data_IF_384875527278
#
_entry.id   IF_384875527278
#
_cell.length_a   1.000
_cell.length_b   1.000
_cell.length_c   1.000
_cell.angle_alpha   90.00
_cell.angle_beta   90.00
_cell.angle_gamma   90.00
#
_symmetry.space_group_name_H-M   'P 1'
#
loop_
_entity.id
_entity.type
_entity.pdbx_description
1 polymer ?
#
# COMPACT_ATOMS: atom_id res chain seq x y z
N UNK A 1 -28.30 -21.59 -10.10
CA UNK A 1 -27.44 -21.39 -10.67
C UNK A 1 -26.00 -20.61 -10.23
N UNK A 2 -25.13 -21.23 -10.72
CA UNK A 2 -24.00 -21.32 -10.03
C UNK A 2 -23.40 -20.19 -9.40
N UNK A 3 -23.99 -18.93 -9.38
CA UNK A 3 -22.83 -17.94 -9.21
C UNK A 3 -23.62 -16.54 -8.28
N UNK A 4 -25.39 -17.47 -8.14
CA UNK A 4 -26.11 -16.50 -7.51
C UNK A 4 -26.32 -15.78 -5.70
N UNK A 5 -25.54 -16.30 -5.34
CA UNK A 5 -25.29 -16.21 -3.98
C UNK A 5 -23.65 -15.92 -3.55
N UNK A 6 -23.29 -15.34 -2.53
CA UNK A 6 -22.26 -15.63 -2.35
C UNK A 6 -21.02 -16.72 -1.71
N UNK A 7 -22.13 -17.30 -1.37
CA UNK A 7 -21.82 -18.71 -1.02
C UNK A 7 -21.38 -19.64 -1.91
N UNK A 8 -22.98 -19.54 -3.11
CA UNK A 8 -22.41 -20.23 -4.47
C UNK A 8 -21.21 -19.95 -4.98
N UNK A 9 -20.81 -18.10 -5.17
CA UNK A 9 -19.35 -18.11 -5.85
C UNK A 9 -18.20 -18.32 -5.49
N UNK A 10 -18.16 -18.90 -3.50
CA UNK A 10 -17.28 -19.03 -3.07
C UNK A 10 -17.11 -20.88 -3.61
N UNK A 11 -18.15 -21.88 -3.40
CA UNK A 11 -18.03 -22.77 -3.68
C UNK A 11 -17.53 -23.23 -5.18
N UNK A 12 -17.63 -22.10 -5.78
CA UNK A 12 -17.53 -22.24 -7.51
C UNK A 12 -16.46 -21.72 -7.25
N UNK A 13 -15.50 -21.27 -6.69
CA UNK A 13 -14.63 -20.20 -7.12
C UNK A 13 -13.07 -20.60 -8.37
N UNK A 14 -13.32 -21.50 -8.37
CA UNK A 14 -11.97 -22.49 -9.14
C UNK A 14 -13.06 -22.64 -10.35
N UNK A 15 -14.25 -22.59 -10.90
CA UNK A 15 -14.33 -21.89 -12.25
C UNK A 15 -14.74 -20.46 -12.08
N UNK A 16 -15.52 -19.83 -11.84
CA UNK A 16 -15.71 -18.42 -11.77
C UNK A 16 -14.79 -17.83 -12.15
N UNK A 17 -13.13 -18.09 -11.57
CA UNK A 17 -12.01 -17.07 -11.76
C UNK A 17 -11.44 -16.84 -12.76
N UNK A 18 -11.66 -18.30 -13.82
CA UNK A 18 -11.04 -18.14 -14.69
C UNK A 18 -11.87 -17.68 -15.91
N UNK A 19 -13.23 -17.38 -15.82
CA UNK A 19 -14.02 -16.60 -16.74
C UNK A 19 -13.82 -15.43 -16.31
N UNK A 20 -14.03 -15.11 -14.73
CA UNK A 20 -13.79 -13.03 -14.87
C UNK A 20 -12.44 -13.15 -15.71
N UNK A 21 -11.31 -13.60 -15.25
CA UNK A 21 -9.90 -13.48 -16.17
C UNK A 21 -10.15 -13.24 -17.53
N UNK A 22 -10.94 -14.19 -17.58
CA UNK A 22 -10.90 -13.87 -19.46
C UNK A 22 -11.56 -12.26 -19.54
N UNK A 23 -12.52 -11.91 -19.18
CA UNK A 23 -12.87 -10.91 -19.35
C UNK A 23 -12.38 -9.76 -19.09
N UNK A 24 -11.65 -9.37 -17.50
CA UNK A 24 -10.58 -8.57 -17.19
C UNK A 24 -9.15 -8.52 -17.88
N UNK A 25 -8.92 -9.62 -19.12
CA UNK A 25 -7.76 -9.91 -19.81
C UNK A 25 -8.54 -8.77 -21.08
N UNK A 26 -9.33 -8.91 -21.43
CA UNK A 26 -9.99 -8.01 -22.60
C UNK A 26 -9.92 -6.56 -23.15
N UNK A 27 -9.25 -5.59 -21.65
CA UNK A 27 -9.14 -4.32 -21.51
C UNK A 27 -8.52 -4.47 -20.12
N UNK A 28 -7.48 -2.69 -20.84
CA UNK A 28 -6.80 -1.90 -20.04
C UNK A 28 -7.59 -1.88 -18.65
N UNK A 29 -6.36 -2.24 -17.30
CA UNK A 29 -6.48 -1.94 -16.28
C UNK A 29 -7.60 -0.35 -15.78
N UNK A 30 -6.69 0.52 -16.21
CA UNK A 30 -7.14 1.71 -16.20
C UNK A 30 -8.48 2.32 -16.67
N UNK A 31 -9.37 1.26 -17.52
CA UNK A 31 -10.63 1.50 -18.36
C UNK A 31 -11.43 0.51 -17.22
N UNK A 32 -10.94 -0.68 -16.97
CA UNK A 32 -11.66 -0.97 -15.81
C UNK A 32 -11.81 -0.49 -14.49
N UNK A 33 -11.17 0.36 -14.06
CA UNK A 33 -10.99 0.99 -12.59
C UNK A 33 -12.60 1.92 -12.97
N UNK A 34 -11.76 2.83 -14.26
CA UNK A 34 -12.91 3.76 -14.25
C UNK A 34 -14.18 2.88 -14.49
N UNK A 35 -14.78 2.06 -15.26
CA UNK A 35 -16.19 1.64 -15.54
C UNK A 35 -16.48 0.82 -13.77
N UNK A 36 -15.65 0.28 -12.97
CA UNK A 36 -15.92 -0.31 -11.85
C UNK A 36 -16.17 0.86 -10.42
N UNK A 37 -15.64 2.04 -10.72
CA UNK A 37 -15.37 2.91 -9.84
C UNK A 37 -16.56 3.80 -10.42
N UNK A 38 -16.97 4.09 -11.69
CA UNK A 38 -18.24 4.31 -12.06
C UNK A 38 -19.98 3.70 -11.40
N UNK A 39 -19.63 2.41 -11.22
CA UNK A 39 -20.81 1.45 -11.21
C UNK A 39 -20.52 1.47 -9.96
N UNK A 40 -20.29 2.22 -8.88
CA UNK A 40 -20.08 2.30 -7.32
C UNK A 40 -19.49 0.75 -6.59
N UNK A 41 -18.26 -0.16 -7.70
CA UNK A 41 -17.84 -1.07 -7.21
C UNK A 41 -16.33 -1.09 -6.90
N UNK A 42 -16.22 -1.46 -5.20
CA UNK A 42 -14.86 -1.04 -4.80
C UNK A 42 -13.29 -2.36 -5.64
N UNK A 43 -12.64 -1.18 -5.77
CA UNK A 43 -11.58 -2.26 -6.80
C UNK A 43 -10.46 -1.30 -6.51
N UNK A 44 -8.78 -1.59 -6.64
CA UNK A 44 -7.53 -1.20 -6.47
C UNK A 44 -6.75 -1.85 -7.44
N UNK A 45 -5.90 -1.04 -7.90
CA UNK A 45 -4.71 -1.38 -8.58
C UNK A 45 -3.66 -2.43 -8.23
N UNK A 46 -3.01 -3.26 -8.50
CA UNK A 46 -1.73 -3.79 -7.58
C UNK A 46 -0.52 -3.44 -8.01
N UNK A 47 -0.11 -2.36 -7.17
CA UNK A 47 0.86 -1.55 -7.45
C UNK A 47 2.23 -2.97 -7.03
N UNK A 48 3.36 -2.24 -8.00
CA UNK A 48 4.87 -2.49 -7.37
C UNK A 48 5.73 -1.54 -6.29
N UNK A 49 6.34 -1.83 -5.97
CA UNK A 49 6.99 -0.82 -5.00
C UNK A 49 7.45 0.58 -5.54
N UNK A 50 8.09 0.67 -6.63
CA UNK A 50 8.15 1.87 -7.66
C UNK A 50 7.15 2.65 -7.50
N UNK A 51 6.12 2.36 -7.73
CA UNK A 51 4.19 3.02 -8.04
C UNK A 51 3.91 3.03 -6.65
N UNK A 52 3.65 2.07 -5.43
CA UNK A 52 3.67 2.61 -4.07
C UNK A 52 4.51 3.53 -3.89
N UNK A 53 5.84 3.87 -3.65
CA UNK A 53 6.63 5.24 -3.19
C UNK A 53 6.21 6.28 -4.32
N UNK A 54 6.01 6.17 -5.28
CA UNK A 54 5.48 7.70 -5.95
C UNK A 54 3.89 7.65 -5.85
N UNK A 55 2.75 6.79 -5.05
CA UNK A 55 1.22 7.07 -4.81
C UNK A 55 1.48 8.52 -4.56
N UNK A 56 0.16 9.05 -4.90
CA UNK A 56 -0.10 9.97 -4.58
C UNK A 56 -0.67 10.36 -2.79
N UNK A 57 -1.58 9.08 -2.73
CA UNK A 57 -1.68 8.75 -1.65
C UNK A 57 -0.48 8.38 -0.56
N UNK A 58 0.34 7.74 -0.56
CA UNK A 58 1.47 7.93 0.28
C UNK A 58 1.94 9.14 0.67
N UNK A 59 2.46 9.72 -0.80
CA UNK A 59 3.17 11.34 -0.71
C UNK A 59 2.24 11.67 0.50
N UNK A 60 0.97 12.11 0.18
CA UNK A 60 -0.13 12.48 0.90
C UNK A 60 0.14 12.43 2.26
N UNK A 61 0.26 11.65 2.66
CA UNK A 61 0.17 11.02 4.26
C UNK A 61 1.82 11.04 4.79
N UNK A 62 2.73 11.68 3.66
CA UNK A 62 3.78 11.20 4.20
C UNK A 62 4.78 10.15 4.56
N UNK A 63 3.92 8.77 4.50
CA UNK A 63 4.48 7.42 4.79
C UNK A 63 6.24 7.14 4.52
N UNK A 64 6.45 8.28 3.48
CA UNK A 64 8.52 7.64 2.93
C UNK A 64 8.74 9.35 3.55
N UNK A 65 9.67 9.01 4.34
CA UNK A 65 10.04 10.49 4.91
C UNK A 65 11.91 10.08 5.37
N UNK A 66 12.54 11.28 4.87
CA UNK A 66 13.99 11.00 5.03
C UNK A 66 14.53 10.78 6.57
N UNK A 67 15.45 9.97 6.61
CA UNK A 67 16.01 9.71 7.75
C UNK A 67 17.06 11.47 8.48
N UNK A 68 16.86 11.84 9.64
CA UNK A 68 17.52 12.38 9.87
C UNK A 68 19.35 12.73 9.90
N UNK A 69 19.38 13.97 9.35
CA UNK A 69 20.63 13.76 8.54
C UNK A 69 21.75 12.89 7.42
N UNK A 70 20.58 12.47 6.52
CA UNK A 70 21.35 11.89 5.04
C UNK A 70 19.59 12.02 4.60
N UNK A 71 20.11 11.62 3.34
CA UNK A 71 18.88 11.70 1.94
C UNK A 71 18.50 10.28 1.73
N UNK A 72 18.79 8.85 2.88
CA UNK A 72 18.37 8.30 3.06
C UNK A 72 16.52 8.01 3.27
N UNK A 73 15.84 7.60 2.44
CA UNK A 73 14.52 7.53 2.79
C UNK A 73 13.87 6.06 3.29
N UNK A 74 12.94 6.11 4.57
CA UNK A 74 12.51 5.07 5.36
C UNK A 74 10.92 5.10 5.21
N UNK A 75 10.41 4.35 5.48
CA UNK A 75 8.82 4.36 5.82
C UNK A 75 8.67 4.40 7.10
N UNK A 76 7.82 5.71 7.45
CA UNK A 76 7.49 6.07 8.77
C UNK A 76 6.13 5.42 9.57
N UNK A 77 6.15 5.62 10.65
CA UNK A 77 5.71 5.12 11.62
C UNK A 77 4.00 4.85 11.22
N UNK A 78 3.04 4.08 11.01
CA UNK A 78 1.97 3.46 10.56
C UNK A 78 0.89 4.65 11.26
N UNK A 79 0.96 5.72 11.67
CA UNK A 79 0.15 6.33 12.59
C UNK A 79 0.51 8.46 12.49
N UNK A 80 -0.57 8.36 12.56
CA UNK A 80 -0.33 9.93 12.60
C UNK A 80 -1.24 10.61 13.98
N UNK A 81 -0.71 12.12 14.28
CA UNK A 81 -1.49 12.71 15.45
C UNK A 81 -1.99 14.33 14.91
N UNK A 82 -3.24 14.82 14.81
CA UNK A 82 -3.39 16.16 14.40
C UNK A 82 -3.38 15.75 13.11
N UNK A 83 -2.78 14.62 12.07
CA UNK A 83 -2.69 14.77 10.54
C UNK A 83 -1.70 15.02 10.89
N UNK A 84 -0.44 15.24 11.59
CA UNK A 84 1.25 14.71 11.08
C UNK A 84 1.77 13.48 11.77
N UNK A 85 2.42 12.93 10.82
CA UNK A 85 3.35 11.58 10.85
C UNK A 85 4.46 11.99 11.47
N UNK A 86 4.92 11.23 13.13
CA UNK A 86 6.04 11.66 14.13
C UNK A 86 7.45 11.65 12.64
N UNK A 87 8.23 12.53 12.89
CA UNK A 87 9.23 12.53 12.37
C UNK A 87 10.68 11.76 12.76
N UNK A 88 11.32 10.87 11.81
CA UNK A 88 12.63 10.68 12.24
C UNK A 88 13.73 11.95 13.03
N UNK A 89 13.64 11.72 14.55
CA UNK A 89 14.31 12.70 15.16
C UNK A 89 15.95 12.36 15.39
N UNK A 90 16.52 11.21 15.53
CA UNK A 90 17.87 10.69 15.37
C UNK A 90 18.48 10.01 14.48
N UNK A 91 19.57 9.87 13.92
CA UNK A 91 19.48 8.44 13.07
C UNK A 91 20.06 7.20 14.08
N UNK A 92 20.09 6.41 13.66
CA UNK A 92 20.47 4.68 14.39
C UNK A 92 22.07 5.02 14.74
N UNK A 93 22.21 4.40 16.10
CA UNK A 93 23.50 5.02 16.68
C UNK A 93 24.49 3.95 16.27
N UNK A 94 25.52 4.63 16.06
CA UNK A 94 26.76 3.53 15.92
C UNK A 94 26.81 2.74 17.23
N UNK A 95 27.80 1.98 16.86
CA UNK A 95 28.11 0.44 17.45
C UNK A 95 29.19 1.65 19.24
N UNK A 96 28.51 1.25 19.64
CA UNK A 96 29.05 2.24 20.61
C UNK A 96 28.71 3.47 21.18
N UNK A 97 28.07 4.17 20.03
CA UNK A 97 27.88 5.37 20.47
C UNK A 97 26.87 6.07 21.73
N UNK A 98 26.60 5.30 22.35
CA UNK A 98 25.86 5.41 23.55
C UNK A 98 26.50 5.04 24.87
N UNK A 99 27.43 4.48 24.72
CA UNK A 99 28.37 3.71 26.00
C UNK A 99 28.68 4.83 27.04
N UNK A 100 29.33 5.91 26.86
CA UNK A 100 29.90 6.68 27.77
C UNK A 100 28.53 7.45 28.76
N UNK A 101 27.67 7.44 27.56
CA UNK A 101 26.06 8.29 28.57
C UNK A 101 25.70 7.13 29.10
N UNK A 102 25.62 6.20 29.13
CA UNK A 102 25.14 4.50 29.82
C UNK A 102 25.76 4.01 30.87
N UNK A 103 27.01 3.75 30.63
CA UNK A 103 27.81 2.59 31.14
C UNK A 103 28.23 3.51 32.40
N UNK A 104 28.83 5.08 31.87
CA UNK A 104 29.22 6.29 32.82
C UNK A 104 31.23 5.82 32.68
#
# INVERSE_FOLDING_TARGET
PRFRTNGDRVVHRAELVPILSEIFAARPRAEWARLLEGAGIPNGPIHTLDQVVADAQTRALGMIQKRAGSDLELVGLPLSFDGARPPFTKPAPMLGEDNETVLG
#
